data_IF_777737890708
#
_entry.id   IF_777737890708
#
_cell.length_a   1.000
_cell.length_b   1.000
_cell.length_c   1.000
_cell.angle_alpha   90.00
_cell.angle_beta   90.00
_cell.angle_gamma   90.00
#
_symmetry.space_group_name_H-M   'P 1'
#
loop_
_entity.id
_entity.type
_entity.pdbx_description
1 polymer ?
#
# COMPACT_ATOMS: atom_id res chain seq x y z
N UNK A 1 -18.81 10.25 -4.43
CA UNK A 1 -18.55 9.55 -2.81
C UNK A 1 -19.11 8.19 -3.60
N UNK A 2 -18.62 7.20 -4.22
CA UNK A 2 -19.02 6.39 -4.97
C UNK A 2 -17.54 5.26 -5.86
N UNK A 3 -16.46 5.56 -5.32
CA UNK A 3 -14.67 4.79 -5.56
C UNK A 3 -14.70 3.86 -4.01
N UNK A 4 -15.50 2.92 -3.83
CA UNK A 4 -15.27 2.20 -3.06
C UNK A 4 -14.84 0.96 -4.37
N UNK A 5 -13.70 1.12 -4.28
CA UNK A 5 -12.95 0.58 -5.15
C UNK A 5 -12.99 -1.53 -4.96
N UNK A 6 -13.40 -1.56 -6.53
CA UNK A 6 -13.03 -3.09 -6.37
C UNK A 6 -12.27 -3.38 -5.81
N UNK A 7 -11.89 -4.56 -5.28
CA UNK A 7 -10.78 -5.21 -4.44
C UNK A 7 -10.49 -6.05 -6.00
N UNK A 8 -9.20 -5.56 -6.27
CA UNK A 8 -8.79 -6.98 -7.55
C UNK A 8 -7.98 -7.36 -6.84
N UNK A 9 -8.50 -8.95 -6.74
CA UNK A 9 -7.90 -9.78 -6.01
C UNK A 9 -6.98 -10.51 -6.19
N UNK A 10 -6.26 -9.95 -7.21
CA UNK A 10 -5.13 -10.31 -8.10
C UNK A 10 -3.96 -11.36 -7.74
N UNK A 11 -4.19 -12.30 -6.76
CA UNK A 11 -3.61 -13.24 -6.02
C UNK A 11 -3.70 -14.64 -7.49
N UNK A 12 -2.17 -14.83 -7.44
CA UNK A 12 -1.92 -15.97 -8.86
C UNK A 12 -2.54 -17.34 -8.10
N UNK A 13 -2.93 -17.89 -9.20
CA UNK A 13 -3.82 -19.10 -8.50
C UNK A 13 -2.97 -20.20 -8.22
N UNK A 14 -1.42 -20.17 -8.13
CA UNK A 14 -0.25 -21.02 -7.55
C UNK A 14 -0.18 -20.67 -6.29
N UNK A 15 -0.29 -19.24 -5.70
CA UNK A 15 -0.09 -19.10 -4.42
C UNK A 15 -1.56 -20.06 -3.36
N UNK A 16 -2.53 -19.60 -4.20
CA UNK A 16 -3.80 -20.28 -3.42
C UNK A 16 -3.48 -22.41 -3.49
N UNK A 17 -3.10 -22.84 -4.34
CA UNK A 17 -3.15 -24.20 -4.66
C UNK A 17 -1.71 -24.23 -3.38
N UNK A 18 -0.73 -23.69 -3.51
CA UNK A 18 0.30 -24.01 -2.12
C UNK A 18 -0.27 -23.42 -0.60
N UNK A 19 -0.67 -22.44 -0.65
CA UNK A 19 -1.40 -22.01 0.74
C UNK A 19 -2.59 -23.26 1.50
N UNK A 20 -3.52 -23.76 0.62
CA UNK A 20 -4.12 -25.25 1.04
C UNK A 20 -3.69 -26.21 0.87
N UNK A 21 -2.74 -26.22 0.02
CA UNK A 21 -2.07 -27.95 -0.20
C UNK A 21 -0.98 -27.81 1.41
N UNK A 22 -0.38 -26.57 1.41
CA UNK A 22 -0.08 -26.90 2.69
C UNK A 22 -0.10 -27.19 4.13
N UNK A 23 -1.62 -26.05 4.07
CA UNK A 23 -2.71 -26.62 5.29
C UNK A 23 -3.21 -28.11 4.87
N UNK A 24 -3.44 -28.29 4.29
CA UNK A 24 -4.19 -29.77 3.90
C UNK A 24 -3.01 -30.76 4.80
N UNK A 25 -2.41 -30.75 4.10
CA UNK A 25 -1.03 -31.54 4.19
C UNK A 25 -0.85 -31.38 5.61
N UNK A 26 -0.52 -30.55 6.46
CA UNK A 26 -0.13 -30.20 7.38
C UNK A 26 -1.40 -30.71 8.88
N UNK A 27 -2.46 -30.43 8.28
CA UNK A 27 -4.02 -31.02 8.97
C UNK A 27 -3.95 -32.35 8.93
N UNK A 28 -3.54 -32.95 7.58
CA UNK A 28 -3.74 -34.92 7.19
C UNK A 28 -2.52 -35.02 8.35
N UNK A 29 -1.37 -34.53 8.63
CA UNK A 29 -0.35 -35.17 9.25
C UNK A 29 -0.46 -34.76 10.84
N UNK A 30 -1.46 -33.93 11.15
CA UNK A 30 -1.79 -33.37 12.64
C UNK A 30 -2.85 -34.88 13.13
N UNK A 31 -3.96 -35.12 12.71
CA UNK A 31 -4.97 -35.91 12.12
C UNK A 31 -4.40 -37.45 12.51
N UNK A 32 -3.56 -37.95 11.28
CA UNK A 32 -3.37 -38.71 11.07
C UNK A 32 -2.13 -39.85 12.24
N UNK A 33 -1.27 -38.74 13.08
CA UNK A 33 -0.61 -38.81 14.02
C UNK A 33 -1.38 -39.01 15.40
N UNK A 34 -2.59 -37.67 15.43
CA UNK A 34 -2.89 -38.08 16.53
C UNK A 34 -4.14 -39.08 16.62
N UNK A 35 -4.95 -39.66 15.86
CA UNK A 35 -5.56 -40.78 15.55
C UNK A 35 -4.89 -42.09 15.88
N UNK A 36 -3.85 -42.22 14.87
CA UNK A 36 -2.94 -43.43 14.47
C UNK A 36 -4.11 -44.00 13.08
N UNK A 37 -4.52 -43.23 12.50
CA UNK A 37 -5.48 -43.32 11.50
C UNK A 37 -5.73 -42.67 10.64
N UNK A 38 -4.65 -42.40 8.71
CA UNK A 38 -4.68 -41.94 8.39
C UNK A 38 -5.61 -42.47 7.42
N UNK A 39 -6.45 -42.97 7.16
CA UNK A 39 -7.23 -43.18 5.97
C UNK A 39 -8.72 -42.24 6.77
N UNK A 40 -8.78 -42.43 7.75
CA UNK A 40 -9.61 -41.49 8.54
C UNK A 40 -9.54 -40.01 8.73
N UNK A 41 -8.10 -39.78 9.13
CA UNK A 41 -7.59 -37.96 8.76
C UNK A 41 -7.87 -37.66 6.97
N UNK A 42 -7.65 -38.53 6.23
CA UNK A 42 -7.25 -38.38 5.05
C UNK A 42 -8.73 -37.96 4.62
N UNK A 43 -9.91 -38.43 4.72
CA UNK A 43 -11.13 -38.46 4.61
C UNK A 43 -12.01 -37.54 5.09
N UNK A 44 -11.55 -37.27 6.82
CA UNK A 44 -11.93 -36.17 7.25
C UNK A 44 -11.56 -35.08 6.56
N UNK A 45 -10.10 -34.59 6.41
CA UNK A 45 -9.68 -33.50 5.38
C UNK A 45 -10.24 -33.28 4.47
N UNK A 46 -10.92 -34.00 3.56
CA UNK A 46 -11.10 -33.85 2.11
C UNK A 46 -12.64 -33.11 2.52
N UNK A 47 -13.02 -33.74 3.05
CA UNK A 47 -14.97 -33.02 3.65
C UNK A 47 -14.62 -31.37 4.02
N UNK A 48 -13.82 -32.07 5.34
CA UNK A 48 -13.78 -30.35 5.87
C UNK A 48 -13.29 -28.96 5.03
N UNK A 49 -11.89 -29.47 3.98
CA UNK A 49 -11.52 -28.71 2.96
C UNK A 49 -12.36 -28.55 1.76
N UNK A 50 -13.03 -29.35 1.69
CA UNK A 50 -14.48 -28.81 0.80
C UNK A 50 -15.32 -27.91 0.94
N UNK A 51 -15.53 -27.85 2.29
CA UNK A 51 -16.50 -26.89 3.09
C UNK A 51 -16.15 -25.43 3.47
N UNK A 52 -14.41 -25.30 3.98
CA UNK A 52 -13.86 -24.22 4.27
C UNK A 52 -13.82 -23.40 3.49
N UNK A 53 -13.29 -23.98 2.45
CA UNK A 53 -12.35 -22.94 1.42
C UNK A 53 -13.55 -22.36 0.40
N UNK A 54 -14.82 -22.86 0.59
CA UNK A 54 -16.02 -21.77 -0.42
C UNK A 54 -16.31 -21.21 0.82
N UNK A 55 -16.46 -21.33 2.28
CA UNK A 55 -16.61 -20.43 3.06
C UNK A 55 -15.65 -19.51 3.19
N UNK A 56 -14.45 -19.83 3.09
CA UNK A 56 -13.34 -18.53 2.82
C UNK A 56 -13.85 -17.45 2.05
N UNK A 57 -14.03 -17.85 0.99
CA UNK A 57 -14.15 -17.07 -0.06
C UNK A 57 -15.30 -16.34 -0.70
N UNK A 58 -16.26 -17.32 0.20
CA UNK A 58 -17.63 -16.52 0.09
C UNK A 58 -17.41 -15.33 1.79
N UNK A 59 -16.84 -15.61 2.44
CA UNK A 59 -16.38 -14.28 3.20
C UNK A 59 -15.75 -13.50 2.67
N UNK A 60 -14.36 -14.11 2.03
CA UNK A 60 -13.36 -12.68 1.64
C UNK A 60 -14.05 -11.87 0.64
N UNK A 61 -14.72 -12.57 -0.69
CA UNK A 61 -15.13 -12.02 -1.73
C UNK A 61 -16.38 -11.29 -1.79
N UNK A 62 -17.61 -12.14 -0.77
CA UNK A 62 -19.23 -11.18 -0.64
C UNK A 62 -19.30 -11.07 0.17
N UNK A 63 -19.13 -11.41 1.63
CA UNK A 63 -19.09 -10.70 2.98
C UNK A 63 -18.81 -9.28 3.52
N UNK A 64 -17.33 -9.67 3.41
CA UNK A 64 -16.65 -8.20 3.57
C UNK A 64 -16.64 -7.28 2.97
N UNK A 65 -16.63 -7.31 1.53
CA UNK A 65 -16.87 -6.26 0.85
C UNK A 65 -17.92 -5.71 0.75
N UNK A 66 -19.37 -6.65 0.99
CA UNK A 66 -21.07 -5.68 0.76
C UNK A 66 -21.27 -5.33 2.18
N UNK A 67 -20.40 -5.71 3.36
CA UNK A 67 -21.38 -5.39 4.77
C UNK A 67 -19.69 -4.69 5.53
N UNK A 68 -18.66 -5.34 5.67
CA UNK A 68 -17.55 -5.03 6.89
C UNK A 68 -16.82 -3.49 6.14
N UNK A 69 -17.15 -2.90 5.22
CA UNK A 69 -16.63 -2.46 3.57
C UNK A 69 -17.43 -1.33 4.20
N UNK A 70 -18.71 -1.52 4.06
CA UNK A 70 -19.84 -0.65 4.28
C UNK A 70 -20.56 -0.34 5.92
N UNK A 71 -19.46 -0.86 6.56
CA UNK A 71 -20.02 -0.51 8.24
C UNK A 71 -21.05 -1.28 8.92
N UNK A 72 -21.46 -2.40 7.97
CA UNK A 72 -22.46 -2.85 8.12
C UNK A 72 -22.85 -4.24 9.39
N UNK A 73 -21.99 -4.21 10.00
CA UNK A 73 -20.98 -4.72 10.85
C UNK A 73 -21.93 -6.26 11.66
N UNK A 74 -23.31 -5.47 12.20
CA UNK A 74 -24.64 -6.60 12.79
C UNK A 74 -25.33 -7.18 11.73
N UNK A 75 -24.95 -7.18 10.20
CA UNK A 75 -25.76 -7.60 8.97
C UNK A 75 -24.42 -8.65 8.67
N UNK A 76 -23.18 -8.24 9.12
CA UNK A 76 -22.45 -9.05 8.52
C UNK A 76 -21.93 -10.41 9.90
N UNK A 77 -22.20 -9.94 11.01
CA UNK A 77 -22.37 -11.05 11.61
C UNK A 77 -23.36 -12.31 11.80
N UNK A 78 -24.87 -11.24 11.49
CA UNK A 78 -25.75 -12.44 11.35
C UNK A 78 -25.54 -13.11 10.04
N UNK A 79 -24.96 -12.99 9.12
CA UNK A 79 -24.82 -13.36 7.70
C UNK A 79 -23.68 -14.77 8.03
N UNK A 80 -22.65 -14.26 8.63
CA UNK A 80 -21.31 -15.05 9.59
C UNK A 80 -21.75 -16.26 9.94
N UNK A 81 -22.63 -15.91 10.98
CA UNK A 81 -23.39 -16.93 11.81
C UNK A 81 -24.17 -18.03 11.38
N UNK A 82 -24.77 -17.06 10.50
CA UNK A 82 -25.83 -18.30 9.98
C UNK A 82 -24.86 -19.37 8.83
N UNK A 83 -23.65 -18.77 8.14
CA UNK A 83 -22.99 -19.75 7.53
C UNK A 83 -21.99 -20.51 8.10
N UNK A 84 -22.15 -20.16 9.14
CA UNK A 84 -20.88 -21.17 10.03
C UNK A 84 -22.25 -22.22 10.37
N UNK A 85 -23.34 -22.32 10.86
CA UNK A 85 -24.82 -23.15 11.16
C UNK A 85 -24.59 -23.91 9.67
N UNK A 86 -24.75 -23.60 8.24
CA UNK A 86 -25.06 -24.12 7.46
C UNK A 86 -23.93 -25.47 7.21
N UNK A 87 -22.54 -24.52 7.90
CA UNK A 87 -21.49 -25.52 7.36
C UNK A 87 -21.31 -26.60 8.49
N UNK A 88 -21.53 -26.10 10.36
CA UNK A 88 -21.72 -27.21 10.72
C UNK A 88 -22.85 -28.66 10.47
N UNK A 89 -24.02 -28.08 9.78
CA UNK A 89 -25.07 -29.13 9.15
C UNK A 89 -24.44 -29.66 8.63
N UNK A 90 -23.67 -29.43 7.61
CA UNK A 90 -22.94 -30.00 6.55
C UNK A 90 -21.84 -31.09 6.48
N UNK A 91 -21.12 -30.51 7.81
CA UNK A 91 -20.13 -31.09 7.70
C UNK A 91 -20.68 -32.15 8.88
N UNK A 92 -21.21 -32.15 9.76
CA UNK A 92 -21.51 -33.18 10.79
C UNK A 92 -22.72 -34.41 10.06
N UNK A 93 -23.55 -33.83 8.76
CA UNK A 93 -24.03 -34.93 7.98
C UNK A 93 -23.11 -35.84 7.37
N UNK A 94 -21.94 -34.98 6.55
CA UNK A 94 -21.15 -35.67 5.37
C UNK A 94 -20.53 -36.68 6.57
N UNK A 95 -19.97 -35.82 7.57
CA UNK A 95 -19.07 -37.07 8.11
C UNK A 95 -19.84 -38.14 9.00
N UNK A 96 -20.81 -38.44 9.56
CA UNK A 96 -21.48 -39.34 9.92
C UNK A 96 -22.08 -40.20 8.54
N UNK A 97 -22.45 -39.96 7.43
CA UNK A 97 -23.03 -41.06 5.93
C UNK A 97 -21.52 -41.23 5.47
N UNK A 98 -20.41 -40.51 5.58
CA UNK A 98 -19.20 -40.89 4.50
C UNK A 98 -18.18 -41.64 5.57
N UNK A 99 -18.22 -41.31 7.15
CA UNK A 99 -16.96 -41.68 7.46
C UNK A 99 -17.24 -42.50 8.25
N UNK A 100 -17.82 -41.80 9.14
CA UNK A 100 -17.90 -42.81 11.06
C UNK A 100 -19.67 -42.24 11.60
N UNK A 101 -20.40 -43.25 12.28
CA UNK A 101 -21.05 -42.53 13.33
C UNK A 101 -20.57 -42.19 14.01
N UNK A 102 -19.28 -42.12 14.87
CA UNK A 102 -18.68 -41.45 15.59
C UNK A 102 -17.67 -40.17 14.41
N UNK A 103 -19.00 -39.47 14.65
CA UNK A 103 -18.47 -37.58 14.22
C UNK A 103 -17.79 -36.81 14.81
N UNK A 104 -17.02 -36.94 16.09
CA UNK A 104 -16.18 -36.55 17.42
C UNK A 104 -15.35 -37.25 18.23
N UNK A 105 -14.43 -38.19 17.68
CA UNK A 105 -13.72 -39.21 17.97
C UNK A 105 -12.87 -38.37 19.37
N UNK A 106 -12.73 -37.06 18.89
CA UNK A 106 -11.62 -36.68 19.84
C UNK A 106 -12.43 -36.35 21.21
N UNK A 107 -13.56 -35.92 21.24
CA UNK A 107 -14.36 -35.82 22.36
C UNK A 107 -13.94 -36.61 23.59
N UNK A 108 -13.34 -38.12 23.44
CA UNK A 108 -12.96 -39.32 24.10
C UNK A 108 -14.19 -38.86 25.80
N UNK A 109 -15.29 -39.03 25.27
CA UNK A 109 -16.65 -38.92 25.75
C UNK A 109 -17.64 -39.12 24.91
N UNK A 110 -19.06 -40.12 25.68
CA UNK A 110 -19.95 -39.96 25.28
C UNK A 110 -20.72 -38.87 24.76
N UNK A 111 -20.80 -38.86 23.50
CA UNK A 111 -21.53 -36.98 22.71
C UNK A 111 -22.82 -37.43 22.22
N UNK A 112 -23.85 -36.74 21.78
CA UNK A 112 -24.82 -36.47 20.87
C UNK A 112 -24.26 -35.94 19.94
N UNK A 113 -24.87 -36.02 18.38
CA UNK A 113 -24.95 -35.21 17.11
C UNK A 113 -25.89 -34.27 17.70
N UNK A 114 -25.77 -32.76 17.50
CA UNK A 114 -26.16 -31.35 18.04
C UNK A 114 -26.04 -30.77 19.55
N UNK A 115 -25.12 -31.83 20.45
CA UNK A 115 -24.82 -31.45 21.57
C UNK A 115 -23.97 -29.87 21.33
N UNK A 116 -24.30 -28.89 22.49
CA UNK A 116 -23.51 -27.68 22.22
C UNK A 116 -21.96 -27.37 21.83
N UNK A 117 -21.51 -28.90 22.77
CA UNK A 117 -20.18 -28.30 23.35
C UNK A 117 -19.61 -28.82 21.82
N UNK A 118 -20.19 -30.16 20.89
CA UNK A 118 -20.28 -30.14 19.69
C UNK A 118 -20.35 -29.15 18.55
N UNK A 119 -21.36 -28.28 18.49
CA UNK A 119 -21.57 -26.99 17.72
C UNK A 119 -20.41 -26.54 17.83
N UNK A 120 -20.02 -25.55 19.27
CA UNK A 120 -19.36 -24.90 19.53
C UNK A 120 -17.68 -25.12 19.02
N UNK A 121 -17.51 -26.60 19.47
CA UNK A 121 -16.11 -27.06 18.77
C UNK A 121 -15.56 -26.97 17.69
N UNK A 122 -16.85 -27.47 16.56
CA UNK A 122 -16.66 -27.18 15.09
C UNK A 122 -16.60 -25.74 14.61
N UNK A 123 -17.51 -24.91 15.02
CA UNK A 123 -17.82 -23.56 14.56
C UNK A 123 -16.44 -22.80 14.72
N UNK A 124 -15.81 -23.14 16.10
CA UNK A 124 -14.62 -22.46 16.90
C UNK A 124 -13.58 -23.14 15.78
N UNK A 125 -13.54 -23.83 15.80
CA UNK A 125 -12.65 -24.59 14.62
C UNK A 125 -12.35 -24.17 13.10
N UNK A 126 -13.99 -23.92 12.94
CA UNK A 126 -14.10 -23.20 11.13
C UNK A 126 -13.58 -21.81 11.97
N UNK A 127 -14.04 -20.85 12.47
CA UNK A 127 -13.71 -19.85 12.59
C UNK A 127 -12.09 -19.42 12.67
N UNK A 128 -11.55 -20.69 13.17
CA UNK A 128 -9.71 -20.49 13.48
C UNK A 128 -9.39 -20.37 11.57
N UNK A 129 -10.07 -20.85 11.03
CA UNK A 129 -8.93 -21.45 9.74
C UNK A 129 -9.93 -19.70 8.78
N UNK A 130 -10.99 -19.76 9.15
CA UNK A 130 -11.47 -18.14 8.32
C UNK A 130 -10.62 -17.38 8.88
N UNK A 131 -10.30 -16.98 10.53
CA UNK A 131 -9.47 -16.08 10.32
C UNK A 131 -8.18 -15.90 10.31
N UNK A 132 -7.66 -17.41 10.02
CA UNK A 132 -6.10 -17.14 9.20
C UNK A 132 -6.16 -17.08 8.43
N UNK A 133 -6.86 -17.71 7.07
CA UNK A 133 -6.95 -17.69 5.97
C UNK A 133 -7.19 -16.06 5.69
N UNK A 134 -7.82 -15.38 6.38
CA UNK A 134 -8.46 -14.04 5.88
C UNK A 134 -7.71 -13.02 6.41
N UNK A 135 -7.00 -13.62 7.94
CA UNK A 135 -5.60 -12.57 8.03
C UNK A 135 -4.52 -12.20 7.12
N UNK A 136 -3.99 -13.79 6.64
CA UNK A 136 -3.19 -13.72 5.41
C UNK A 136 -3.41 -13.20 4.48
N UNK A 137 -4.43 -13.25 3.81
CA UNK A 137 -5.22 -12.59 2.73
C UNK A 137 -4.78 -10.86 2.58
N UNK A 138 -5.79 -10.45 4.03
CA UNK A 138 -5.67 -9.12 3.92
C UNK A 138 -4.56 -8.50 4.11
N UNK A 139 -3.14 -8.92 5.30
CA UNK A 139 -2.31 -8.97 5.39
C UNK A 139 -1.32 -8.67 3.59
N UNK A 140 -1.16 -9.77 2.86
CA UNK A 140 -0.53 -9.24 1.83
C UNK A 140 -1.26 -8.50 0.91
N UNK A 141 -2.43 -8.41 0.71
CA UNK A 141 -3.49 -7.15 0.09
C UNK A 141 -2.55 -6.28 0.28
N UNK A 142 -3.05 -5.73 1.44
CA UNK A 142 -2.55 -4.63 2.31
C UNK A 142 -0.92 -3.87 2.01
N UNK A 143 -0.19 -4.87 1.93
CA UNK A 143 0.94 -4.62 1.73
C UNK A 143 1.64 -4.02 0.37
N UNK A 144 0.79 -5.23 -0.81
CA UNK A 144 0.40 -4.42 -2.31
C UNK A 144 0.35 -3.33 -2.25
N UNK A 145 -1.22 -3.14 -1.98
CA UNK A 145 -1.74 -1.80 -2.20
C UNK A 145 -0.93 -0.69 -1.49
N UNK A 146 -0.04 -0.67 -0.05
CA UNK A 146 1.00 0.06 0.33
C UNK A 146 2.48 0.36 -0.63
N UNK A 147 2.34 -0.38 -1.16
CA UNK A 147 3.92 -0.68 -1.94
C UNK A 147 2.98 0.23 -3.18
N UNK A 148 1.93 0.24 -3.82
CA UNK A 148 1.53 0.92 -4.77
C UNK A 148 1.55 2.00 -4.87
N UNK A 149 0.44 2.50 -3.96
CA UNK A 149 0.60 3.72 -3.24
C UNK A 149 2.03 4.51 -3.13
N UNK A 150 2.66 3.72 -2.27
CA UNK A 150 4.35 4.67 -2.67
C UNK A 150 4.64 4.66 -3.57
N UNK A 151 5.19 4.10 -4.91
CA UNK A 151 5.53 4.18 -6.19
C UNK A 151 4.48 5.32 -7.19
N UNK A 152 3.06 5.02 -6.87
CA UNK A 152 2.17 6.41 -7.34
C UNK A 152 2.67 7.99 -6.66
N UNK A 153 3.02 7.98 -5.32
CA UNK A 153 3.49 9.48 -4.42
C UNK A 153 5.13 9.75 -5.35
N UNK A 154 5.88 8.71 -5.09
CA UNK A 154 7.11 8.96 -5.75
C UNK A 154 7.12 9.56 -7.13
N UNK A 155 6.50 8.85 -8.30
CA UNK A 155 5.47 9.50 -9.82
C UNK A 155 5.14 10.57 -9.90
N UNK A 156 4.49 10.88 -8.66
CA UNK A 156 3.85 12.02 -8.68
C UNK A 156 4.59 13.47 -7.94
N UNK A 157 5.26 13.30 -7.57
CA UNK A 157 6.66 13.80 -7.08
C UNK A 157 7.70 14.45 -7.93
N UNK A 158 7.87 12.99 -8.93
CA UNK A 158 8.69 13.38 -10.26
C UNK A 158 8.27 14.31 -10.84
N UNK A 159 6.67 14.40 -11.41
CA UNK A 159 6.17 15.01 -12.09
C UNK A 159 6.14 16.46 -11.66
N UNK A 160 5.53 17.33 -10.20
CA UNK A 160 5.86 17.93 -9.79
C UNK A 160 6.98 18.70 -9.82
N UNK A 161 8.45 18.13 -9.79
CA UNK A 161 9.67 18.58 -9.93
C UNK A 161 9.73 18.92 -11.44
N UNK A 162 9.38 18.07 -12.41
CA UNK A 162 9.77 18.36 -13.48
C UNK A 162 8.65 19.17 -14.06
N UNK A 163 7.69 19.70 -13.53
CA UNK A 163 6.59 20.59 -13.39
C UNK A 163 7.21 22.02 -13.04
N UNK A 164 7.60 22.30 -12.14
CA UNK A 164 8.33 23.39 -11.92
C UNK A 164 9.85 23.36 -12.48
N UNK A 165 10.29 22.62 -12.61
CA UNK A 165 11.55 23.08 -13.41
C UNK A 165 11.22 23.95 -14.73
N UNK A 166 10.30 23.34 -15.72
CA UNK A 166 9.61 24.28 -16.67
C UNK A 166 9.06 25.30 -16.81
N UNK A 167 8.68 25.81 -15.44
CA UNK A 167 8.21 26.81 -15.37
C UNK A 167 8.92 27.94 -15.29
N UNK A 168 10.45 27.59 -14.78
CA UNK A 168 11.46 28.86 -14.30
C UNK A 168 12.50 29.28 -16.22
N UNK A 169 11.93 28.12 -16.77
CA UNK A 169 12.67 28.25 -18.06
C UNK A 169 12.48 29.64 -19.61
N UNK A 170 10.92 29.60 -19.67
CA UNK A 170 11.57 30.59 -20.63
C UNK A 170 11.01 32.04 -20.27
N UNK A 171 10.14 32.19 -19.87
CA UNK A 171 9.59 33.97 -19.71
C UNK A 171 10.57 34.66 -18.66
N UNK A 172 11.04 34.11 -17.90
CA UNK A 172 12.35 34.55 -16.85
C UNK A 172 13.25 34.99 -17.53
N UNK A 173 13.88 33.96 -18.31
CA UNK A 173 15.20 34.16 -19.28
C UNK A 173 15.36 35.35 -20.19
N UNK A 174 13.55 35.53 -21.45
CA UNK A 174 13.22 36.39 -22.14
C UNK A 174 13.11 37.61 -21.46
N UNK A 175 12.88 37.66 -20.38
CA UNK A 175 12.37 39.30 -19.78
C UNK A 175 14.12 39.98 -19.13
N UNK A 176 14.83 38.59 -19.01
CA UNK A 176 16.45 39.24 -18.30
C UNK A 176 16.90 39.65 -19.26
N UNK A 177 16.81 38.44 -20.16
CA UNK A 177 17.59 39.58 -21.62
C UNK A 177 16.71 40.68 -22.26
N UNK A 178 16.03 40.68 -21.97
CA UNK A 178 15.08 42.27 -22.58
C UNK A 178 15.66 43.47 -22.04
N UNK A 179 16.10 43.20 -20.46
CA UNK A 179 16.80 44.11 -19.01
C UNK A 179 18.02 44.18 -19.74
N UNK A 180 18.85 43.30 -20.10
CA UNK A 180 20.35 43.14 -20.05
C UNK A 180 20.24 44.11 -21.65
N UNK A 181 19.47 43.77 -22.28
CA UNK A 181 19.58 44.95 -23.91
C UNK A 181 19.09 46.31 -23.49
N UNK A 182 18.31 46.85 -22.50
CA UNK A 182 18.05 47.85 -22.35
C UNK A 182 19.28 48.57 -21.17
N UNK A 183 20.09 47.58 -20.50
CA UNK A 183 20.96 48.45 -19.62
C UNK A 183 22.44 48.48 -20.23
N UNK A 184 21.98 47.84 -21.53
CA UNK A 184 23.77 47.38 -23.01
C UNK A 184 23.50 48.90 -23.79
N UNK A 185 22.37 49.50 -24.19
CA UNK A 185 21.93 50.76 -24.83
C UNK A 185 22.40 51.67 -23.61
N UNK A 186 22.17 51.80 -22.89
CA UNK A 186 22.58 52.94 -22.06
C UNK A 186 24.06 52.63 -21.03
N UNK A 187 24.43 52.00 -21.54
CA UNK A 187 26.26 51.62 -21.38
C UNK A 187 26.20 51.04 -20.33
N UNK A 188 25.75 50.89 -19.45
CA UNK A 188 25.74 50.72 -17.81
C UNK A 188 26.86 49.76 -17.50
N UNK A 189 27.24 49.97 -16.56
CA UNK A 189 29.01 49.33 -15.98
C UNK A 189 28.14 48.04 -15.00
N UNK A 190 26.85 47.87 -15.14
CA UNK A 190 25.96 46.64 -14.32
C UNK A 190 25.77 45.89 -15.19
N UNK A 191 26.13 45.32 -17.40
CA UNK A 191 26.03 44.47 -17.42
C UNK A 191 26.56 43.58 -17.49
N UNK A 192 27.77 43.53 -17.32
CA UNK A 192 28.70 42.25 -17.47
C UNK A 192 28.56 41.62 -16.12
N UNK A 193 27.83 42.08 -15.14
CA UNK A 193 27.67 41.59 -13.65
C UNK A 193 26.13 40.68 -13.81
N UNK A 194 25.32 41.01 -14.33
CA UNK A 194 24.29 40.42 -14.85
C UNK A 194 24.22 39.33 -15.52
N UNK A 195 25.48 39.62 -16.54
CA UNK A 195 25.63 38.07 -18.02
C UNK A 195 25.96 37.32 -16.66
N UNK A 196 27.10 37.22 -15.89
CA UNK A 196 27.19 36.52 -14.92
C UNK A 196 26.76 35.38 -14.28
N UNK A 197 25.52 36.46 -13.25
CA UNK A 197 24.48 36.10 -12.50
C UNK A 197 23.53 35.46 -13.29
N UNK A 198 23.13 35.36 -14.61
CA UNK A 198 22.41 35.21 -14.80
C UNK A 198 22.88 33.52 -15.20
N UNK A 199 24.12 33.42 -16.26
CA UNK A 199 25.04 32.17 -16.39
C UNK A 199 25.44 30.73 -15.37
N UNK A 200 25.17 31.45 -14.17
CA UNK A 200 25.36 30.99 -12.65
C UNK A 200 23.81 29.93 -12.64
N UNK A 201 22.50 30.97 -12.38
CA UNK A 201 21.47 30.50 -12.52
C UNK A 201 20.76 29.70 -13.40
N UNK A 202 21.20 29.65 -15.05
CA UNK A 202 20.99 28.66 -16.22
C UNK A 202 22.26 27.39 -15.18
N UNK A 203 23.38 27.58 -15.34
CA UNK A 203 24.29 26.08 -14.77
C UNK A 203 23.88 25.20 -13.43
N UNK A 204 22.90 26.31 -12.79
CA UNK A 204 22.29 25.69 -11.86
C UNK A 204 21.87 24.99 -12.24
N UNK A 205 20.39 25.26 -13.03
CA UNK A 205 19.03 24.71 -13.62
C UNK A 205 19.50 23.29 -14.42
N UNK A 206 20.26 23.57 -14.84
CA UNK A 206 20.87 22.82 -16.21
C UNK A 206 21.87 21.56 -15.72
N UNK A 207 22.47 21.67 -14.87
CA UNK A 207 23.40 20.60 -14.16
C UNK A 207 23.47 19.84 -12.58
N UNK A 208 22.72 21.31 -12.03
CA UNK A 208 23.07 20.89 -10.67
C UNK A 208 21.41 20.20 -10.12
N UNK A 209 20.64 21.13 -10.49
CA UNK A 209 19.19 20.03 -10.31
C UNK A 209 19.05 19.32 -11.29
N UNK A 210 19.52 18.91 -12.76
CA UNK A 210 18.51 17.32 -13.39
C UNK A 210 19.72 16.38 -13.34
N UNK A 211 18.62 15.59 -12.84
CA UNK A 211 18.88 14.42 -12.29
C UNK A 211 19.38 14.08 -10.86
N UNK A 212 19.35 14.79 -10.09
CA UNK A 212 19.59 15.20 -8.75
C UNK A 212 18.08 14.80 -7.88
N UNK A 213 18.29 13.85 -6.38
CA UNK A 213 17.55 13.90 -5.83
C UNK A 213 17.29 14.87 -4.72
N UNK A 214 18.91 15.26 -4.30
CA UNK A 214 19.31 16.27 -3.20
C UNK A 214 20.82 17.28 -4.07
N UNK A 215 20.16 18.57 -3.61
CA UNK A 215 21.31 19.24 -3.48
C UNK A 215 21.86 20.12 -1.99
N UNK A 216 23.26 19.94 -1.97
CA UNK A 216 23.96 20.99 -1.24
C UNK A 216 22.77 22.53 -0.96
N UNK A 217 22.65 22.52 0.90
CA UNK A 217 21.51 24.07 0.61
C UNK A 217 22.11 25.09 0.27
N UNK A 218 23.76 25.41 0.40
CA UNK A 218 24.66 26.49 0.07
C UNK A 218 24.57 26.63 -1.90
N UNK A 219 24.27 25.27 -2.30
CA UNK A 219 23.90 25.93 -3.75
C UNK A 219 22.86 26.39 -4.09
N UNK A 220 21.80 26.05 -3.54
CA UNK A 220 20.36 26.45 -3.40
C UNK A 220 19.97 27.82 -3.06
N UNK A 221 20.94 28.72 -1.60
CA UNK A 221 21.14 29.66 -1.67
C UNK A 221 21.56 30.50 -2.51
N UNK A 222 22.79 30.66 -3.21
CA UNK A 222 22.97 30.86 -3.93
C UNK A 222 22.46 30.91 -5.34
N UNK A 223 21.53 30.41 -5.74
CA UNK A 223 20.99 30.41 -6.89
C UNK A 223 19.62 31.36 -6.39
N UNK A 224 19.29 31.12 -5.30
CA UNK A 224 17.91 32.24 -4.33
C UNK A 224 18.80 33.67 -4.93
N UNK A 225 19.84 34.08 -3.72
CA UNK A 225 20.75 34.92 -4.04
C UNK A 225 20.87 35.68 -5.63
N UNK A 226 21.56 35.01 -6.36
CA UNK A 226 21.68 35.36 -7.48
C UNK A 226 20.48 35.78 -8.54
N UNK A 227 19.39 34.83 -8.08
CA UNK A 227 17.78 35.26 -8.47
C UNK A 227 17.58 36.66 -8.35
N UNK A 228 17.70 36.90 -7.01
CA UNK A 228 17.02 38.07 -6.21
C UNK A 228 17.89 39.46 -6.75
N UNK A 229 19.28 39.08 -6.78
CA UNK A 229 20.08 40.42 -7.60
C UNK A 229 19.40 40.61 -8.80
N UNK A 230 19.31 39.86 -9.82
CA UNK A 230 18.29 40.29 -11.03
C UNK A 230 17.04 40.77 -10.86
N UNK A 231 16.07 40.10 -10.08
CA UNK A 231 14.59 40.72 -10.26
C UNK A 231 15.12 41.95 -9.26
N UNK A 232 15.68 42.57 -8.38
CA UNK A 232 16.03 44.21 -7.87
C UNK A 232 16.35 44.73 -9.51
N UNK A 233 16.75 44.72 -10.05
CA UNK A 233 17.10 45.43 -11.65
C UNK A 233 16.11 46.10 -11.96
N UNK A 234 14.89 45.31 -11.42
CA UNK A 234 13.61 45.77 -11.87
C UNK A 234 13.08 46.21 -11.47
N UNK A 235 12.94 46.64 -10.07
CA UNK A 235 12.13 46.87 -8.55
C UNK A 235 12.68 48.42 -8.35
N UNK A 236 12.46 49.05 -8.30
CA UNK A 236 13.19 50.61 -7.61
C UNK A 236 13.44 50.77 -6.12
N UNK A 237 12.90 50.31 -5.57
CA UNK A 237 12.69 50.16 -4.30
C UNK A 237 12.28 48.68 -3.44
N UNK A 238 13.22 47.61 -3.16
CA UNK A 238 13.34 46.50 -2.36
C UNK A 238 14.07 46.22 -1.84
N UNK A 239 13.94 45.55 -0.84
CA UNK A 239 15.21 45.30 0.62
C UNK A 239 14.46 43.82 0.55
N UNK A 240 15.57 43.04 0.67
CA UNK A 240 15.34 41.52 0.92
C UNK A 240 16.57 41.05 2.02
N UNK A 241 16.32 40.70 2.63
CA UNK A 241 17.59 40.41 3.79
C UNK A 241 17.14 38.77 4.57
N UNK A 242 18.31 38.26 4.07
CA UNK A 242 18.56 36.56 3.98
C UNK A 242 19.30 36.26 5.41
N UNK A 243 18.61 36.12 6.22
CA UNK A 243 18.75 35.17 7.30
C UNK A 243 19.63 33.91 7.76
N UNK A 244 20.74 33.94 7.72
CA UNK A 244 21.33 32.31 7.86
C UNK A 244 22.05 32.02 8.85
N UNK A 245 21.61 30.90 9.54
CA UNK A 245 22.02 30.26 10.55
C UNK A 245 23.45 29.52 10.62
N UNK A 246 24.18 29.70 11.31
CA UNK A 246 25.75 29.26 11.15
C UNK A 246 25.48 27.80 11.68
N UNK A 247 25.26 26.85 10.91
CA UNK A 247 25.69 25.52 10.43
C UNK A 247 24.62 24.77 9.37
N UNK A 248 25.10 25.56 7.98
CA UNK A 248 24.12 24.59 7.18
C UNK A 248 25.27 23.85 6.17
N UNK A 249 26.25 23.82 6.29
CA UNK A 249 27.25 23.25 4.93
C UNK A 249 27.20 21.70 4.98
N UNK A 250 26.94 20.79 5.76
CA UNK A 250 26.52 19.33 5.31
C UNK A 250 24.62 19.68 5.42
N UNK A 251 23.96 20.48 4.84
CA UNK A 251 22.64 19.97 4.81
C UNK A 251 22.48 19.80 3.42
N UNK A 252 21.25 18.95 3.28
CA UNK A 252 20.98 18.79 1.81
C UNK A 252 19.61 18.97 1.55
N UNK A 253 19.20 19.59 0.45
CA UNK A 253 17.31 19.53 0.12
C UNK A 253 17.75 19.06 -0.85
N UNK A 254 15.97 19.18 -1.66
CA UNK A 254 15.43 19.18 -3.00
C UNK A 254 15.76 20.39 -3.53
N UNK A 255 15.87 20.42 -4.91
CA UNK A 255 16.46 21.43 -5.26
C UNK A 255 15.27 21.90 -6.01
N UNK A 256 14.98 23.89 -5.93
CA UNK A 256 14.08 24.45 -6.77
C UNK A 256 13.09 25.08 -5.46
N UNK A 257 13.43 24.99 -4.11
CA UNK A 257 12.72 25.26 -2.91
C UNK A 257 12.74 26.63 -2.69
#
# INVERSE_FOLDING_TARGET
MNEIQKLNFDIKLKNHIWFWGVYFTLNYLRWGAYFNDYIYAFKSNLIEFSLVIPLVYFNLFILVPRYVLKQKYITYTLLLIASLFVIYLLKTALTYYIISENIWPEANREYHPFDINHILAVCIGELYVLAMASSVYLTLTWLRERERNRSLRENQYKIKLKYLENQIQPHFFFNTLNNLYALSLESSNKVPDVIIKLSKLMEYVLYDVKGTKFVPLIKEIDYIQNYIEIEKLRFENVEVTINLESNIEDIVVPPLI
#
